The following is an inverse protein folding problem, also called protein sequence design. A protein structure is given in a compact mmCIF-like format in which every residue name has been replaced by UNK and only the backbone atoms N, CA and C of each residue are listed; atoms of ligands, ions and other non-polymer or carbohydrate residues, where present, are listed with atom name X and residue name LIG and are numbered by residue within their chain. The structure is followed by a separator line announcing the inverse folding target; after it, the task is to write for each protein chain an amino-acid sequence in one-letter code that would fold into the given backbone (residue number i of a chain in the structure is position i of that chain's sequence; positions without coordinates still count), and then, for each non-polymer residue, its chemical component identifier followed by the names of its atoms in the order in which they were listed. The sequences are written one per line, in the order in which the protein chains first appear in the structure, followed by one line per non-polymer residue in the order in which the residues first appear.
data_IF_245720283520
#
_entry.id   IF_245720283520
#
_cell.length_a   1.000
_cell.length_b   1.000
_cell.length_c   1.000
_cell.angle_alpha   90.00
_cell.angle_beta   90.00
_cell.angle_gamma   90.00
#
_symmetry.space_group_name_H-M   'P 1'
#
loop_
_entity.id
_entity.type
_entity.pdbx_description
1 polymer ?
#
# COMPACT_ATOMS: atom_id res chain seq x y z
N UNK A 1 23.67 15.72 -13.68
CA UNK A 1 22.06 16.95 -13.59
C UNK A 1 21.11 16.12 -12.53
N UNK A 2 21.01 16.54 -11.70
CA UNK A 2 20.44 16.02 -10.42
C UNK A 2 18.51 16.46 -11.18
N UNK A 3 17.95 15.17 -11.14
CA UNK A 3 16.10 15.82 -11.56
C UNK A 3 15.36 16.16 -10.44
N UNK A 4 15.04 16.95 -10.32
CA UNK A 4 14.30 17.22 -9.44
C UNK A 4 13.03 15.90 -9.17
N UNK A 5 12.71 16.03 -8.28
CA UNK A 5 11.41 14.84 -7.39
C UNK A 5 10.19 15.46 -7.23
N UNK A 6 8.91 14.85 -8.81
CA UNK A 6 8.09 15.42 -8.34
C UNK A 6 7.32 15.50 -7.20
N UNK A 7 6.44 16.39 -7.17
CA UNK A 7 5.62 17.12 -6.10
C UNK A 7 4.32 15.72 -6.00
N UNK A 8 4.22 15.59 -4.78
CA UNK A 8 2.74 14.94 -4.32
C UNK A 8 1.90 14.85 -5.50
N UNK A 9 1.63 16.71 -5.61
CA UNK A 9 0.27 17.20 -6.47
C UNK A 9 0.64 16.45 -7.76
N UNK A 10 1.46 16.47 -8.45
CA UNK A 10 2.15 15.91 -9.97
C UNK A 10 1.92 14.67 -10.12
N UNK A 11 2.20 14.07 -9.40
CA UNK A 11 2.51 12.35 -9.18
C UNK A 11 0.81 11.78 -9.42
N UNK A 12 0.06 12.85 -8.29
CA UNK A 12 -1.88 12.59 -7.73
C UNK A 12 -2.42 12.58 -9.51
N UNK A 13 -1.90 13.56 -9.72
CA UNK A 13 -2.73 14.73 -11.39
C UNK A 13 -2.24 13.54 -12.18
N UNK A 14 -1.14 13.06 -12.61
CA UNK A 14 -0.56 12.08 -13.19
C UNK A 14 -1.10 10.55 -13.84
N UNK A 15 -1.37 9.89 -12.03
CA UNK A 15 -1.82 8.79 -11.84
C UNK A 15 -3.18 9.11 -10.92
N UNK A 16 -4.42 9.61 -11.01
CA UNK A 16 -5.36 10.15 -10.45
C UNK A 16 -6.13 8.30 -9.87
N UNK A 17 -6.96 8.89 -9.02
CA UNK A 17 -7.71 7.52 -8.44
C UNK A 17 -8.87 8.06 -8.86
N UNK A 18 -9.98 7.31 -10.38
CA UNK A 18 -11.08 7.65 -10.80
C UNK A 18 -11.96 7.69 -9.77
N UNK A 19 -13.69 7.97 -9.87
CA UNK A 19 -14.44 7.94 -8.99
C UNK A 19 -15.15 6.89 -8.53
N UNK A 20 -14.92 5.73 -9.36
CA UNK A 20 -15.00 4.22 -8.36
C UNK A 20 -14.08 4.13 -7.55
N UNK A 21 -12.90 4.16 -7.87
CA UNK A 21 -12.21 3.74 -6.72
C UNK A 21 -11.99 4.45 -5.64
N UNK A 22 -12.18 5.74 -5.49
CA UNK A 22 -12.65 6.81 -4.97
C UNK A 22 -14.02 6.38 -3.86
N UNK A 23 -14.65 6.14 -4.56
CA UNK A 23 -16.42 5.63 -3.97
C UNK A 23 -16.20 3.92 -2.89
N UNK A 24 -14.94 3.46 -3.52
CA UNK A 24 -14.50 2.11 -2.94
C UNK A 24 -14.17 2.07 -1.56
N UNK A 25 -12.61 3.13 -1.40
CA UNK A 25 -12.19 3.73 -0.54
C UNK A 25 -12.93 4.41 0.66
N UNK A 26 -14.13 4.94 0.15
CA UNK A 26 -14.85 6.42 0.74
C UNK A 26 -15.43 5.19 1.89
N UNK A 27 -16.24 3.86 1.22
CA UNK A 27 -17.12 2.88 1.70
C UNK A 27 -15.97 1.78 3.00
N UNK A 28 -14.74 1.54 2.63
CA UNK A 28 -14.13 0.81 3.06
C UNK A 28 -13.48 1.75 4.61
N UNK A 29 -13.27 2.76 4.15
CA UNK A 29 -12.67 3.90 5.55
C UNK A 29 -13.63 3.95 6.43
N UNK A 30 -14.66 4.35 5.55
CA UNK A 30 -16.07 4.57 7.12
C UNK A 30 -16.61 2.92 7.52
N UNK A 31 -16.28 1.84 7.24
CA UNK A 31 -16.71 0.25 7.82
C UNK A 31 -15.01 0.65 9.04
N UNK A 32 -13.77 0.70 8.41
CA UNK A 32 -12.66 0.67 9.51
C UNK A 32 -12.81 1.74 10.71
N UNK A 33 -13.40 3.09 10.23
CA UNK A 33 -13.93 4.11 11.63
C UNK A 33 -15.02 3.71 12.08
N UNK A 34 -16.11 2.67 12.24
CA UNK A 34 -17.00 2.10 12.43
C UNK A 34 -16.17 1.07 13.56
N UNK A 35 -15.33 0.24 13.28
CA UNK A 35 -14.87 -0.34 13.96
C UNK A 35 -14.01 0.10 15.07
N UNK A 36 -13.15 1.22 14.60
CA UNK A 36 -12.53 1.82 16.09
C UNK A 36 -13.32 2.48 16.89
N UNK A 37 -14.51 2.94 16.43
CA UNK A 37 -15.85 3.78 17.08
C UNK A 37 -16.59 2.24 18.21
N UNK A 38 -16.40 1.32 17.88
CA UNK A 38 -17.05 0.22 18.54
C UNK A 38 -18.90 0.08 18.03
N UNK A 39 -18.67 0.85 16.13
CA UNK A 39 -19.83 0.86 16.04
C UNK A 39 -20.52 -1.00 15.23
N UNK A 40 -18.85 -1.55 15.02
CA UNK A 40 -18.81 -2.68 14.67
C UNK A 40 -18.05 -3.56 15.45
N UNK A 41 -18.44 -5.24 15.37
CA UNK A 41 -18.18 -5.56 16.35
C UNK A 41 -16.51 -6.93 16.04
N UNK A 42 -16.36 -6.53 14.39
CA UNK A 42 -15.65 -6.85 13.15
C UNK A 42 -14.07 -6.68 14.22
N UNK A 43 -13.07 -8.01 13.56
CA UNK A 43 -11.84 -7.72 14.28
C UNK A 43 -11.38 -7.18 12.97
N UNK A 44 -9.98 -6.14 12.99
CA UNK A 44 -9.02 -5.53 11.72
C UNK A 44 -8.02 -6.73 11.64
N UNK A 45 -8.28 -7.56 10.41
CA UNK A 45 -6.61 -7.93 9.85
C UNK A 45 -5.39 -7.21 9.06
N UNK A 46 -4.70 -6.86 9.51
CA UNK A 46 -3.94 -6.25 8.46
C UNK A 46 -2.45 -7.28 7.89
N UNK A 47 -2.54 -7.78 6.83
CA UNK A 47 -1.93 -9.06 6.41
C UNK A 47 -1.21 -9.12 5.47
N UNK A 48 0.03 -9.08 4.73
CA UNK A 48 0.34 -9.39 3.32
C UNK A 48 1.76 -10.06 3.52
N UNK A 49 2.49 -9.99 1.89
CA UNK A 49 3.81 -10.36 1.74
C UNK A 49 5.09 -9.55 2.87
N UNK A 50 6.17 -9.72 2.87
CA UNK A 50 7.13 -9.35 3.44
C UNK A 50 7.70 -8.46 3.01
N UNK A 51 7.67 -8.26 1.60
CA UNK A 51 7.88 -6.71 0.74
C UNK A 51 7.46 -7.03 -0.57
N UNK A 52 6.79 -5.83 -0.98
CA UNK A 52 6.34 -5.47 -2.49
C UNK A 52 7.56 -5.69 -3.31
N UNK A 53 7.77 -6.40 -4.14
CA UNK A 53 9.04 -6.48 -5.02
C UNK A 53 8.41 -6.18 -6.63
N UNK A 54 7.29 -7.40 -7.08
CA UNK A 54 7.16 -7.70 -8.05
C UNK A 54 5.94 -7.78 -7.71
N UNK A 55 5.31 -6.55 -9.25
CA UNK A 55 3.39 -5.96 -8.97
C UNK A 55 2.81 -7.42 -9.41
N UNK A 56 2.97 -8.26 -10.28
CA UNK A 56 2.15 -9.25 -10.20
C UNK A 56 2.23 -10.30 -8.93
N UNK A 57 3.41 -10.50 -8.46
CA UNK A 57 3.05 -11.54 -7.49
C UNK A 57 2.62 -11.12 -6.21
N UNK A 58 2.40 -9.34 -5.94
CA UNK A 58 1.50 -8.62 -4.78
C UNK A 58 0.02 -8.79 -5.14
N UNK A 59 -0.26 -8.57 -6.65
CA UNK A 59 -1.65 -8.47 -7.25
C UNK A 59 -2.31 -10.12 -6.97
N UNK A 60 -1.04 -10.93 -7.48
CA UNK A 60 -1.86 -12.54 -7.40
C UNK A 60 -2.10 -12.69 -5.73
N UNK A 61 -1.07 -12.20 -5.18
CA UNK A 61 -1.15 -12.73 -3.75
C UNK A 61 -2.86 -12.04 -2.85
N UNK A 62 -3.13 -10.40 -3.41
CA UNK A 62 -3.79 -9.97 -2.87
C UNK A 62 -5.38 -10.65 -3.96
N UNK A 63 -5.29 -10.86 -4.92
CA UNK A 63 -6.47 -11.27 -5.45
C UNK A 63 -7.07 -12.86 -5.12
N UNK A 64 -6.10 -13.45 -4.21
CA UNK A 64 -6.16 -14.82 -3.33
C UNK A 64 -7.19 -14.04 -1.98
N UNK A 65 -6.49 -13.37 -1.44
CA UNK A 65 -6.46 -12.37 -0.02
C UNK A 65 -8.30 -11.92 -0.17
N UNK A 66 -8.78 -11.73 -1.42
CA UNK A 66 -9.59 -10.89 -1.58
C UNK A 66 -11.15 -12.27 -1.52
N UNK A 67 -10.53 -13.00 -2.33
CA UNK A 67 -11.58 -14.27 -2.08
C UNK A 67 -11.70 -15.04 -0.76
N UNK A 68 -10.57 -14.89 0.06
CA UNK A 68 -10.84 -15.07 1.65
C UNK A 68 -11.62 -13.83 2.42
N UNK A 69 -11.21 -13.08 2.51
CA UNK A 69 -11.44 -11.79 3.14
C UNK A 69 -13.62 -11.70 2.72
N UNK A 70 -13.71 -12.10 1.26
CA UNK A 70 -15.07 -11.97 0.81
C UNK A 70 -16.04 -13.71 1.59
N UNK A 71 -15.00 -14.37 2.14
CA UNK A 71 -15.85 -15.45 3.01
C UNK A 71 -15.85 -15.03 4.40
N UNK A 72 -15.14 -14.51 4.95
CA UNK A 72 -15.11 -14.21 6.63
C UNK A 72 -15.33 -12.71 6.51
N UNK A 73 -15.94 -11.94 5.82
CA UNK A 73 -16.09 -10.13 6.18
C UNK A 73 -17.17 -10.08 7.26
N UNK A 74 -17.90 -11.16 7.31
CA UNK A 74 -19.21 -10.79 8.65
C UNK A 74 -18.51 -10.41 10.09
N UNK A 75 -17.08 -11.21 9.96
CA UNK A 75 -16.03 -11.15 11.12
C UNK A 75 -15.06 -10.58 11.16
N UNK A 76 -14.22 -10.36 9.83
CA UNK A 76 -13.19 -9.78 9.69
C UNK A 76 -13.22 -9.17 8.99
N UNK A 77 -12.21 -7.39 9.20
CA UNK A 77 -12.32 -6.48 8.01
C UNK A 77 -10.92 -6.48 7.33
N UNK A 78 -10.62 -7.06 6.59
CA UNK A 78 -8.72 -7.67 5.82
C UNK A 78 -8.79 -5.99 5.19
N UNK A 79 -7.60 -5.92 5.86
CA UNK A 79 -6.60 -4.50 4.97
C UNK A 79 -5.50 -5.20 4.27
N UNK A 80 -5.31 -5.57 3.36
CA UNK A 80 -4.03 -6.09 2.73
C UNK A 80 -2.87 -4.93 3.20
N UNK A 81 -1.35 -5.37 3.51
CA UNK A 81 -0.22 -5.24 3.86
C UNK A 81 0.52 -5.04 2.13
N UNK A 82 0.47 -3.94 2.02
CA UNK A 82 1.66 -4.10 1.06
C UNK A 82 2.69 -2.97 1.04
N UNK A 83 4.04 -4.09 1.27
CA UNK A 83 5.37 -3.17 1.83
C UNK A 83 6.18 -2.80 1.21
N UNK A 84 6.33 -1.38 0.64
CA UNK A 84 7.14 -1.03 -0.90
C UNK A 84 7.87 -0.29 -0.44
N UNK A 85 8.61 0.08 1.16
CA UNK A 85 9.79 0.55 1.64
C UNK A 85 10.06 -0.51 2.55
N UNK A 86 11.53 -0.90 2.03
CA UNK A 86 11.75 -2.03 3.28
C UNK A 86 13.26 -1.11 3.55
N UNK A 87 13.37 -1.15 4.98
CA UNK A 87 14.64 -0.96 5.38
C UNK A 87 15.40 -1.96 5.53
N UNK A 88 17.06 -1.48 5.84
CA UNK A 88 18.01 -2.58 5.39
C UNK A 88 18.98 -2.00 7.04
N UNK A 89 19.01 -2.54 7.55
CA UNK A 89 20.21 -2.46 8.71
C UNK A 89 21.77 -2.21 8.19
N UNK A 90 21.61 -2.98 7.66
CA UNK A 90 23.07 -3.12 6.98
C UNK A 90 23.83 -2.47 5.80
N UNK A 91 22.03 -1.44 5.25
CA UNK A 91 22.46 -0.72 4.05
C UNK A 91 22.38 -1.74 2.36
N UNK A 92 22.56 -3.19 2.66
CA UNK A 92 22.57 -4.01 1.48
C UNK A 92 21.33 -4.86 1.13
N UNK A 93 20.87 -5.30 -0.09
CA UNK A 93 19.93 -6.38 -0.59
C UNK A 93 19.01 -4.98 -1.10
N UNK A 94 18.18 -5.73 -1.33
CA UNK A 94 16.97 -4.65 -2.13
C UNK A 94 15.92 -4.05 -1.16
N UNK A 95 16.02 -3.06 -1.44
CA UNK A 95 15.00 -1.65 -0.34
C UNK A 95 13.56 -1.32 -0.87
N UNK A 96 13.03 -2.55 -1.28
CA UNK A 96 11.28 -2.02 -1.83
C UNK A 96 11.45 -1.25 -3.42
N UNK A 97 10.17 -1.43 -3.89
CA UNK A 97 9.47 -1.33 -4.79
C UNK A 97 9.92 0.36 -4.89
N UNK A 98 9.67 1.14 -3.50
CA UNK A 98 9.61 2.29 -3.67
C UNK A 98 11.01 3.28 -4.49
N UNK A 99 12.20 2.53 -3.93
CA UNK A 99 13.39 2.74 -4.76
C UNK A 99 14.02 2.28 -5.72
N UNK A 100 13.60 1.35 -6.00
CA UNK A 100 14.31 0.03 -6.66
C UNK A 100 12.63 -0.81 -7.93
N UNK A 101 11.37 -0.12 -8.39
CA UNK A 101 10.40 -0.72 -9.04
C UNK A 101 10.82 -1.72 -9.65
N UNK A 102 11.78 -1.97 -10.27
CA UNK A 102 12.38 -3.49 -11.05
C UNK A 102 13.51 -3.70 -10.09
N UNK A 103 13.42 -5.26 -9.41
CA UNK A 103 14.46 -5.69 -8.29
C UNK A 103 15.73 -5.32 -9.44
N UNK A 104 15.74 -6.02 -10.80
CA UNK A 104 16.58 -6.13 -11.41
C UNK A 104 17.55 -5.25 -12.27
N UNK A 105 17.05 -3.80 -12.03
CA UNK A 105 17.37 -2.39 -12.56
C UNK A 105 18.08 -1.55 -11.31
N UNK A 106 18.52 -0.58 -11.78
CA UNK A 106 19.18 0.12 -10.76
C UNK A 106 17.98 1.61 -10.26
N UNK A 107 18.57 1.64 -9.01
CA UNK A 107 17.59 2.35 -7.74
C UNK A 107 17.07 3.21 -8.68
N UNK A 108 16.28 3.74 -9.35
CA UNK A 108 15.18 4.91 -9.41
C UNK A 108 13.89 5.06 -8.40
N UNK A 109 14.11 6.17 -7.80
CA UNK A 109 13.27 6.33 -6.78
C UNK A 109 12.19 7.62 -7.37
N UNK A 110 12.27 8.18 -8.47
CA UNK A 110 11.37 8.42 -9.18
C UNK A 110 10.01 7.73 -10.01
N UNK A 111 10.92 6.85 -10.57
CA UNK A 111 10.18 6.08 -11.40
C UNK A 111 9.37 4.78 -10.28
N UNK A 112 10.16 4.54 -9.00
CA UNK A 112 9.70 3.90 -7.62
C UNK A 112 8.07 4.71 -7.22
N UNK A 113 8.37 6.01 -6.81
CA UNK A 113 7.09 6.05 -6.62
C UNK A 113 6.12 6.65 -7.37
N UNK A 114 6.28 6.36 -8.71
CA UNK A 114 5.11 6.21 -9.81
C UNK A 114 4.54 4.54 -9.74
N UNK A 115 5.34 3.88 -9.58
CA UNK A 115 5.31 2.68 -9.44
C UNK A 115 4.40 1.83 -8.37
N UNK A 116 4.44 2.31 -7.21
CA UNK A 116 4.21 2.30 -5.89
C UNK A 116 2.44 2.90 -5.91
N UNK A 117 2.66 4.13 -6.62
CA UNK A 117 1.02 4.35 -6.44
C UNK A 117 0.16 3.65 -7.46
N UNK A 118 1.05 3.60 -8.75
CA UNK A 118 0.10 2.79 -10.06
C UNK A 118 -0.37 0.96 -8.77
N UNK A 119 0.23 0.71 -8.28
CA UNK A 119 0.60 -0.72 -7.60
C UNK A 119 -0.75 -0.94 -7.02
N UNK A 120 -0.75 0.10 -6.04
CA UNK A 120 -2.15 0.80 -5.06
C UNK A 120 -2.81 0.77 -5.66
N UNK A 121 -3.29 1.69 -6.81
CA UNK A 121 -5.20 1.92 -7.83
C UNK A 121 -5.07 0.39 -8.10
N UNK A 122 -4.22 -0.24 -8.86
CA UNK A 122 -4.34 -1.53 -9.47
C UNK A 122 -4.85 -2.54 -8.35
N UNK A 123 -4.64 -2.56 -7.42
CA UNK A 123 -4.89 -3.57 -6.23
C UNK A 123 -6.07 -3.14 -5.74
N UNK A 124 -6.16 -1.93 -5.80
CA UNK A 124 -8.07 -1.50 -5.03
C UNK A 124 -8.85 -1.87 -6.35
N UNK A 125 -8.39 -1.84 -7.83
CA UNK A 125 -9.67 -2.04 -8.49
C UNK A 125 -9.54 -3.57 -9.29
N UNK A 126 -8.45 -4.35 -8.93
CA UNK A 126 -8.91 -5.51 -8.95
C UNK A 126 -9.82 -6.47 -7.75
N UNK A 127 -9.07 -5.87 -6.82
CA UNK A 127 -10.00 -6.71 -5.51
C UNK A 127 -10.91 -6.09 -4.57
N UNK A 128 -10.89 -4.53 -4.84
CA UNK A 128 -11.93 -3.99 -4.02
C UNK A 128 -11.14 -3.45 -2.88
N UNK A 129 -10.31 -4.03 -2.59
CA UNK A 129 -9.46 -3.67 -1.04
C UNK A 129 -8.14 -2.54 -1.02
N UNK A 130 -8.89 -1.57 -0.52
CA UNK A 130 -7.85 -0.96 -0.12
C UNK A 130 -6.22 -1.00 0.81
N UNK A 131 -5.45 -0.63 0.83
CA UNK A 131 -4.49 -1.59 1.63
C UNK A 131 -3.61 -0.17 2.96
N UNK A 132 -2.92 -0.97 3.68
CA UNK A 132 -2.39 -0.55 4.08
C UNK A 132 -0.57 -0.43 3.53
N UNK A 133 0.07 0.52 3.71
CA UNK A 133 1.70 0.29 3.91
C UNK A 133 1.99 1.26 4.60
N UNK A 134 3.80 0.29 4.53
CA UNK A 134 4.11 0.36 6.00
C UNK A 134 5.81 1.36 5.62
N UNK A 135 5.48 2.52 6.39
CA UNK A 135 7.05 3.30 5.89
C UNK A 135 7.46 3.78 7.17
N UNK A 136 8.85 3.83 7.21
CA UNK A 136 9.63 4.28 8.05
C UNK A 136 9.92 5.90 8.64
N UNK A 137 9.73 6.41 7.43
CA UNK A 137 9.95 7.68 6.90
C UNK A 137 8.17 8.57 6.13
N UNK A 138 7.85 9.15 6.92
CA UNK A 138 6.41 9.52 6.47
C UNK A 138 6.31 9.94 5.30
N UNK A 139 7.50 10.93 5.01
CA UNK A 139 7.79 12.25 3.61
C UNK A 139 6.91 11.31 2.33
N UNK A 140 6.92 9.58 2.17
CA UNK A 140 5.96 9.39 1.27
C UNK A 140 4.65 9.34 0.95
N UNK A 141 3.64 9.73 2.68
CA UNK A 141 2.78 9.58 2.94
C UNK A 141 1.96 10.57 1.93
N UNK A 142 2.29 11.56 1.31
CA UNK A 142 1.12 13.22 0.64
C UNK A 142 1.09 11.98 -0.77
N UNK A 143 1.89 11.07 -1.50
CA UNK A 143 2.41 10.47 -2.52
C UNK A 143 0.78 9.54 -2.63
N UNK A 144 0.38 8.84 -1.33
CA UNK A 144 -0.44 7.89 -1.38
C UNK A 144 -1.71 8.03 -0.37
N UNK A 145 -2.04 9.44 0.49
CA UNK A 145 -2.43 9.29 1.22
C UNK A 145 -4.39 9.35 0.46
N UNK A 146 -4.48 9.78 -0.55
CA UNK A 146 -5.67 9.10 -1.35
C UNK A 146 -5.99 8.13 -1.62
N UNK A 147 -5.12 6.66 -1.28
CA UNK A 147 -5.38 5.25 -1.94
C UNK A 147 -5.64 4.85 -0.73
N UNK A 148 -4.21 4.61 0.14
CA UNK A 148 -3.93 3.75 1.67
C UNK A 148 -5.21 3.98 2.50
N UNK A 149 -6.02 2.87 3.15
CA UNK A 149 -6.41 3.12 4.35
C UNK A 149 -6.29 3.21 5.53
N UNK A 150 -5.11 3.04 5.57
CA UNK A 150 -3.77 2.87 6.91
C UNK A 150 -2.30 3.08 6.39
N UNK A 151 -2.18 4.09 7.15
CA UNK A 151 -0.04 3.99 7.50
C UNK A 151 0.44 3.00 8.52
N UNK A 152 1.45 1.98 8.43
CA UNK A 152 1.57 1.16 9.36
C UNK A 152 2.85 2.27 9.81
N UNK A 153 3.67 2.68 11.16
CA UNK A 153 4.64 2.90 10.87
C UNK A 153 5.56 2.32 11.42
N UNK A 154 6.73 1.83 11.05
CA UNK A 154 7.76 0.85 11.07
C UNK A 154 8.75 1.28 12.87
N UNK A 155 8.28 0.44 13.55
CA UNK A 155 9.19 -0.03 14.75
C UNK A 155 10.15 -0.02 14.81
N UNK A 156 11.73 -0.71 15.47
CA UNK A 156 12.49 -0.82 15.39
C UNK A 156 12.50 -2.54 15.87
N UNK A 157 11.51 -2.82 16.76
CA UNK A 157 11.38 -3.63 17.21
C UNK A 157 10.62 -4.91 16.23
N UNK A 158 10.10 -4.30 15.01
CA UNK A 158 10.08 -5.15 14.27
C UNK A 158 10.92 -5.57 13.27
N UNK A 159 12.51 -5.91 13.26
CA UNK A 159 13.41 -6.05 12.47
C UNK A 159 14.46 -7.19 13.25
N UNK A 160 13.75 -7.73 14.24
CA UNK A 160 14.64 -8.87 15.11
C UNK A 160 14.20 -10.01 14.34
#
# INVERSE_FOLDING_TARGET
MVKAVPTPEEIRAAHPMDKELQEIKAKRDAEIKKIFTGESDKFIAIIGPCSADYENSVLDYLCRLAAVAEKIKDKVFVIPRIYTNKPRTNGSGYKGMLHQPNPEDKPDFIEGVKAIRKMHIKAIRETGLTAADEMLYTDNWPYLEDILSCLLYTSDAADD
#
